data_IF_784586825401
#
_entry.id   IF_784586825401
#
_cell.length_a   1.000
_cell.length_b   1.000
_cell.length_c   1.000
_cell.angle_alpha   90.00
_cell.angle_beta   90.00
_cell.angle_gamma   90.00
#
_symmetry.space_group_name_H-M   'P 1'
#
loop_
_entity.id
_entity.type
_entity.pdbx_description
1 polymer ?
#
# COMPACT_ATOMS: atom_id res chain seq x y z
N UNK A 1 14.13 17.36 1.06
CA UNK A 1 14.31 17.19 -0.52
C UNK A 1 14.22 15.64 -0.75
N UNK A 2 13.52 14.87 -0.37
CA UNK A 2 13.21 13.93 -0.74
C UNK A 2 12.30 13.28 -1.37
N UNK A 3 11.17 14.20 -1.53
CA UNK A 3 9.31 13.43 -2.13
C UNK A 3 9.85 13.46 -3.72
N UNK A 4 10.83 13.77 -4.21
CA UNK A 4 10.75 13.69 -5.31
C UNK A 4 10.55 12.17 -6.44
N UNK A 5 11.38 11.74 -5.40
CA UNK A 5 11.75 9.70 -5.43
C UNK A 5 10.78 9.48 -5.53
N UNK A 6 9.92 9.37 -4.98
CA UNK A 6 8.35 8.53 -4.33
C UNK A 6 7.28 8.57 -5.40
N UNK A 7 6.96 10.24 -5.53
CA UNK A 7 6.26 10.32 -7.15
C UNK A 7 6.65 10.00 -7.99
N UNK A 8 7.81 9.96 -8.58
CA UNK A 8 8.24 9.32 -9.63
C UNK A 8 8.41 7.79 -10.03
N UNK A 9 8.96 7.03 -8.71
CA UNK A 9 8.26 5.54 -8.56
C UNK A 9 7.16 5.41 -8.84
N UNK A 10 5.89 6.04 -8.18
CA UNK A 10 4.68 5.41 -8.46
C UNK A 10 4.04 6.35 -9.85
N UNK A 11 4.54 7.09 -10.38
CA UNK A 11 4.35 7.68 -11.90
C UNK A 11 4.79 7.01 -13.01
N UNK A 12 5.99 6.42 -12.48
CA UNK A 12 6.59 6.00 -13.58
C UNK A 12 5.91 4.44 -13.70
N UNK A 13 5.82 3.88 -12.34
CA UNK A 13 5.32 2.72 -12.32
C UNK A 13 6.67 1.23 -12.09
N UNK A 14 8.25 2.23 -12.51
CA UNK A 14 9.34 1.23 -13.20
C UNK A 14 9.73 0.67 -12.03
N UNK A 15 9.64 0.95 -10.29
CA UNK A 15 10.57 0.74 -9.64
C UNK A 15 9.82 -0.05 -8.23
N UNK A 16 9.44 -1.03 -7.80
CA UNK A 16 8.49 -0.74 -6.32
C UNK A 16 9.83 -1.02 -5.41
N UNK A 17 9.38 0.25 -4.64
CA UNK A 17 10.41 -0.07 -3.49
C UNK A 17 9.60 -0.60 -2.30
N UNK A 18 9.90 -1.93 -2.08
CA UNK A 18 9.61 -2.49 -0.85
C UNK A 18 10.19 -2.13 0.63
N UNK A 19 10.88 -1.32 0.57
CA UNK A 19 11.43 -0.86 1.75
C UNK A 19 10.51 0.08 2.60
N UNK A 20 10.13 1.37 1.25
CA UNK A 20 9.17 2.37 1.38
C UNK A 20 7.71 1.55 1.81
N UNK A 21 7.50 0.84 1.29
CA UNK A 21 6.34 0.02 1.40
C UNK A 21 5.70 -0.59 2.63
N UNK A 22 6.68 -1.17 3.19
CA UNK A 22 7.25 -1.74 4.91
C UNK A 22 7.11 -0.70 5.98
N UNK A 23 7.79 0.10 5.43
CA UNK A 23 7.31 1.46 6.63
C UNK A 23 5.93 2.04 6.69
N UNK A 24 5.57 2.11 5.62
CA UNK A 24 3.95 2.99 5.35
C UNK A 24 3.29 1.46 5.93
N UNK A 25 3.37 0.14 5.69
CA UNK A 25 2.56 -0.53 6.37
C UNK A 25 2.60 -1.00 7.82
N UNK A 26 3.93 -0.79 8.43
CA UNK A 26 4.12 -0.49 9.83
C UNK A 26 3.63 0.64 10.73
N UNK A 27 3.57 1.88 10.02
CA UNK A 27 2.90 2.80 10.51
C UNK A 27 1.34 2.68 10.94
N UNK A 28 1.12 2.19 9.85
CA UNK A 28 -0.83 2.29 9.20
C UNK A 28 -0.98 3.12 8.52
N UNK A 29 -0.68 3.62 7.57
CA UNK A 29 -0.55 4.50 6.88
C UNK A 29 -1.45 4.22 5.58
N UNK A 30 -2.59 3.61 5.89
CA UNK A 30 -3.00 2.60 5.22
C UNK A 30 -3.92 3.33 3.62
N UNK A 31 -3.90 4.52 3.71
CA UNK A 31 -4.07 5.03 2.41
C UNK A 31 -3.06 5.77 1.77
N UNK A 32 -2.21 5.72 2.15
CA UNK A 32 -0.63 5.86 1.43
C UNK A 32 -0.13 4.67 0.38
N UNK A 33 -0.62 3.54 1.50
CA UNK A 33 -0.39 2.47 1.24
C UNK A 33 -1.40 1.82 -0.14
N UNK A 34 -2.62 2.17 -0.08
CA UNK A 34 -2.95 1.93 -1.34
C UNK A 34 -2.81 2.47 -2.78
N UNK A 35 -2.77 3.71 -2.23
CA UNK A 35 -1.96 5.20 -2.92
C UNK A 35 -0.86 4.52 -3.99
N UNK A 36 -0.22 4.01 -3.20
CA UNK A 36 1.02 3.90 -3.50
C UNK A 36 0.73 2.08 -4.83
N UNK A 37 0.58 1.79 -3.99
CA UNK A 37 -0.12 0.22 -4.79
C UNK A 37 -0.63 0.20 -6.40
N UNK A 38 -1.54 1.20 -6.32
CA UNK A 38 -2.45 1.53 -7.50
C UNK A 38 -1.98 2.25 -8.51
N UNK A 39 -0.28 2.90 -8.31
CA UNK A 39 0.91 2.85 -9.31
C UNK A 39 1.12 1.93 -9.91
N UNK A 40 1.04 0.77 -9.42
CA UNK A 40 2.05 -0.76 -10.17
C UNK A 40 0.80 -1.34 -10.43
N UNK A 41 -0.27 -1.55 -9.61
CA UNK A 41 -1.49 -2.80 -9.72
C UNK A 41 -2.87 -2.02 -9.63
N UNK A 42 -3.89 -2.22 -9.81
CA UNK A 42 -5.49 -2.59 -9.78
C UNK A 42 -5.72 -3.72 -8.61
N UNK A 43 -6.90 -3.54 -8.69
CA UNK A 43 -7.55 -5.04 -7.38
C UNK A 43 -8.13 -5.88 -7.95
N UNK A 44 -7.96 -5.54 -9.70
CA UNK A 44 -8.79 -6.93 -10.25
C UNK A 44 -8.10 -7.18 -11.35
N UNK A 45 -6.50 -6.71 -11.52
CA UNK A 45 -5.14 -7.11 -12.53
C UNK A 45 -5.34 -8.05 -12.03
N UNK A 46 -5.13 -8.69 -11.39
CA UNK A 46 -4.97 -10.66 -11.01
C UNK A 46 -4.86 -11.19 -10.07
N UNK A 47 -5.14 -12.27 -9.59
CA UNK A 47 -5.30 -13.27 -8.24
C UNK A 47 -3.95 -12.45 -7.06
N UNK A 48 -3.09 -11.95 -7.42
CA UNK A 48 -2.03 -11.30 -6.76
C UNK A 48 -2.50 -10.28 -6.01
N UNK A 49 -2.87 -9.28 -7.21
CA UNK A 49 -2.91 -8.34 -6.51
C UNK A 49 -4.09 -8.74 -5.61
N UNK A 50 -5.36 -9.06 -6.07
CA UNK A 50 -6.41 -8.94 -5.31
C UNK A 50 -6.27 -9.78 -4.02
N UNK A 51 -5.30 -10.74 -3.76
CA UNK A 51 -5.00 -11.23 -2.45
C UNK A 51 -4.11 -9.98 -1.71
N UNK A 52 -3.62 -8.93 -1.88
CA UNK A 52 -2.61 -8.08 -1.53
C UNK A 52 -3.86 -7.44 -1.10
N UNK A 53 -4.43 -6.62 -1.40
CA UNK A 53 -5.63 -5.57 -1.49
C UNK A 53 -6.25 -6.20 -0.12
N UNK A 54 -6.79 -7.47 -0.22
CA UNK A 54 -7.46 -8.40 0.72
C UNK A 54 -6.92 -7.77 1.92
N UNK A 55 -5.63 -8.53 2.08
CA UNK A 55 -4.83 -8.66 3.43
C UNK A 55 -4.61 -7.28 3.71
N UNK A 56 -4.66 -5.84 3.25
CA UNK A 56 -4.28 -4.98 4.08
C UNK A 56 -4.97 -4.28 4.01
N UNK A 57 -6.63 -4.56 3.16
CA UNK A 57 -7.83 -3.98 4.51
C UNK A 57 -8.40 -4.73 5.37
N UNK A 58 -7.98 -6.05 5.32
CA UNK A 58 -8.53 -6.86 6.59
C UNK A 58 -7.56 -6.64 7.49
N UNK A 59 -6.11 -6.22 7.58
CA UNK A 59 -5.36 -5.34 8.54
C UNK A 59 -6.05 -4.19 8.96
N UNK A 60 -6.24 -3.92 8.38
CA UNK A 60 -6.98 -2.36 8.50
C UNK A 60 -8.46 -2.47 9.31
N UNK A 61 -8.87 -3.36 8.81
CA UNK A 61 -10.37 -3.79 9.57
C UNK A 61 -9.95 -4.20 10.94
N UNK A 62 -9.24 -5.56 11.22
CA UNK A 62 -8.74 -5.76 12.40
C UNK A 62 -8.16 -4.72 13.08
N UNK A 63 -7.57 -3.92 13.41
CA UNK A 63 -6.90 -2.70 13.91
C UNK A 63 -8.00 -1.77 14.37
N UNK A 64 -9.03 -1.44 13.66
CA UNK A 64 -11.02 -0.98 13.65
C UNK A 64 -11.41 -1.39 14.67
N UNK A 65 -11.19 -2.80 14.94
CA UNK A 65 -11.87 -3.38 15.70
C UNK A 65 -10.81 -3.41 17.01
N UNK A 66 -10.00 -3.56 17.05
CA UNK A 66 -8.98 -3.60 17.95
C UNK A 66 -9.45 -2.27 18.90
N UNK A 67 -9.26 -1.19 18.52
CA UNK A 67 -9.83 0.09 19.25
C UNK A 67 -10.57 0.25 19.89
N UNK A 68 -11.81 -0.65 19.42
CA UNK A 68 -13.35 -0.77 19.97
C UNK A 68 -13.27 -1.61 21.27
N UNK A 69 -12.39 -2.27 21.60
CA UNK A 69 -12.11 -3.36 22.64
C UNK A 69 -11.34 -2.66 23.83
#
# INVERSE_FOLDING_TARGET
MCMCVFRLEQESGFYFNMRYFEEMVTNGEWEEVEKYLSGFTKVDDNRYSMKIFFEIRKQKYLEALDKYV
#
